data_IF_711432688406
#
_entry.id   IF_711432688406
#
_cell.length_a   1.000
_cell.length_b   1.000
_cell.length_c   1.000
_cell.angle_alpha   90.00
_cell.angle_beta   90.00
_cell.angle_gamma   90.00
#
_symmetry.space_group_name_H-M   'P 1'
#
loop_
_entity.id
_entity.type
_entity.pdbx_description
1 polymer ?
#
# COMPACT_ATOMS: atom_id res chain seq x y z
N UNK A 1 -107.48 -26.13 4.93
CA UNK A 1 -106.97 -25.06 4.62
C UNK A 1 -107.45 -23.90 5.55
N UNK A 2 -108.11 -23.58 6.42
CA UNK A 2 -108.65 -22.72 7.60
C UNK A 2 -107.37 -22.95 8.38
N UNK A 3 -106.96 -23.71 8.80
CA UNK A 3 -106.37 -24.28 9.94
C UNK A 3 -104.54 -24.00 9.70
N UNK A 4 -104.83 -23.86 8.36
CA UNK A 4 -103.17 -23.65 7.86
C UNK A 4 -103.21 -22.24 7.62
N UNK A 5 -104.03 -21.09 7.46
CA UNK A 5 -104.24 -19.95 6.89
C UNK A 5 -104.62 -19.25 8.40
N UNK A 6 -105.17 -19.86 9.06
CA UNK A 6 -105.19 -19.43 10.61
C UNK A 6 -103.78 -19.57 11.35
N UNK A 7 -102.76 -20.50 11.13
CA UNK A 7 -101.50 -20.74 11.52
C UNK A 7 -100.52 -19.55 11.47
N UNK A 8 -100.48 -19.33 9.74
CA UNK A 8 -99.33 -18.65 8.76
C UNK A 8 -99.51 -17.25 9.02
N UNK A 9 -100.70 -16.71 9.58
CA UNK A 9 -101.33 -15.56 9.75
C UNK A 9 -100.48 -14.12 10.80
N UNK A 10 -99.65 -15.12 11.41
CA UNK A 10 -98.71 -13.96 12.19
C UNK A 10 -97.82 -12.59 11.49
N UNK A 11 -97.46 -13.29 10.25
CA UNK A 11 -95.78 -12.96 9.78
C UNK A 11 -95.99 -12.50 8.27
N UNK A 12 -96.93 -12.01 8.14
CA UNK A 12 -97.27 -12.06 6.31
C UNK A 12 -98.00 -10.97 5.47
N UNK A 13 -98.17 -10.41 4.29
CA UNK A 13 -98.58 -9.43 4.45
C UNK A 13 -100.21 -9.14 4.40
N UNK A 14 -100.65 -8.56 5.04
CA UNK A 14 -102.00 -8.93 5.11
C UNK A 14 -103.08 -9.07 4.38
N UNK A 15 -102.52 -8.22 3.03
CA UNK A 15 -103.91 -8.64 1.98
C UNK A 15 -103.74 -9.93 1.29
N UNK A 16 -102.61 -10.53 1.45
CA UNK A 16 -102.33 -11.93 0.88
C UNK A 16 -103.34 -12.92 1.75
N UNK A 17 -102.67 -12.82 2.67
CA UNK A 17 -103.65 -13.84 3.85
C UNK A 17 -105.37 -13.20 3.88
N UNK A 18 -105.56 -12.42 3.34
CA UNK A 18 -107.27 -11.55 3.85
C UNK A 18 -107.93 -12.58 2.50
N UNK A 19 -107.64 -12.43 1.30
CA UNK A 19 -108.05 -13.39 -0.14
C UNK A 19 -108.07 -14.71 0.44
N UNK A 20 -107.23 -14.92 1.53
CA UNK A 20 -107.41 -16.77 1.64
C UNK A 20 -108.51 -17.06 2.87
N UNK A 21 -108.58 -16.21 3.06
CA UNK A 21 -109.33 -16.24 4.85
C UNK A 21 -110.83 -16.15 4.11
N UNK A 22 -111.32 -14.93 3.05
CA UNK A 22 -112.38 -14.82 2.51
C UNK A 22 -112.91 -16.09 1.38
N UNK A 23 -111.91 -16.35 0.91
CA UNK A 23 -112.46 -17.37 -0.32
C UNK A 23 -112.69 -18.86 1.05
N UNK A 24 -111.77 -18.74 2.02
CA UNK A 24 -112.47 -20.43 2.48
C UNK A 24 -113.68 -19.96 3.24
N UNK A 25 -113.89 -18.96 3.88
CA UNK A 25 -115.05 -18.97 4.29
C UNK A 25 -116.47 -18.51 3.33
N UNK A 26 -115.98 -18.06 2.45
CA UNK A 26 -116.99 -18.09 1.02
C UNK A 26 -117.15 -19.61 0.77
N UNK A 27 -115.91 -20.51 0.68
CA UNK A 27 -116.46 -21.71 0.31
C UNK A 27 -117.37 -22.91 1.40
N UNK A 28 -116.90 -22.29 3.04
CA UNK A 28 -117.69 -23.23 4.18
C UNK A 28 -119.26 -22.60 4.33
N UNK A 29 -119.56 -21.59 3.68
CA UNK A 29 -120.83 -21.19 3.29
C UNK A 29 -121.93 -22.13 2.70
N UNK A 30 -121.12 -22.85 1.65
CA UNK A 30 -121.64 -23.72 0.34
C UNK A 30 -121.54 -25.28 1.31
N UNK A 31 -120.51 -25.67 2.61
CA UNK A 31 -119.98 -26.90 2.85
C UNK A 31 -121.59 -28.22 3.38
N UNK A 32 -122.65 -27.34 3.92
CA UNK A 32 -123.72 -28.20 3.88
C UNK A 32 -124.90 -27.89 3.18
N UNK A 33 -124.89 -28.18 2.31
CA UNK A 33 -126.16 -27.89 0.85
C UNK A 33 -127.46 -28.56 0.90
N UNK A 34 -128.39 -28.44 1.21
CA UNK A 34 -130.04 -28.91 1.63
C UNK A 34 -130.21 -29.97 0.48
N UNK A 35 -129.45 -29.65 -0.96
CA UNK A 35 -129.78 -30.74 -1.94
C UNK A 35 -128.35 -30.43 -2.73
N UNK A 36 -127.09 -31.51 -3.20
CA UNK A 36 -126.34 -31.62 -3.72
C UNK A 36 -126.04 -31.09 -5.16
N UNK A 37 -127.46 -32.28 -5.83
CA UNK A 37 -127.60 -32.05 -7.01
C UNK A 37 -127.31 -30.65 -8.20
N UNK A 38 -127.19 -29.44 -7.78
CA UNK A 38 -127.08 -28.26 -8.44
C UNK A 38 -125.88 -28.07 -8.49
N UNK A 39 -124.85 -28.84 -8.06
CA UNK A 39 -123.22 -28.56 -7.98
C UNK A 39 -122.88 -29.59 -8.90
N UNK A 40 -122.77 -29.03 -10.07
CA UNK A 40 -121.70 -29.81 -11.33
C UNK A 40 -120.63 -30.38 -10.53
N UNK A 41 -120.32 -31.44 -10.58
CA UNK A 41 -118.55 -32.45 -10.05
C UNK A 41 -117.91 -31.98 -10.69
N UNK A 42 -117.93 -31.24 -11.57
CA UNK A 42 -116.54 -30.92 -12.42
C UNK A 42 -116.12 -30.09 -11.86
N UNK A 43 -117.11 -28.78 -11.67
CA UNK A 43 -116.98 -27.65 -11.00
C UNK A 43 -116.11 -27.48 -9.29
N UNK A 44 -116.75 -28.50 -8.50
CA UNK A 44 -116.56 -29.19 -7.18
C UNK A 44 -115.01 -29.66 -7.52
N UNK A 45 -114.83 -30.50 -8.20
CA UNK A 45 -113.48 -31.18 -8.17
C UNK A 45 -112.46 -29.88 -8.83
N UNK A 46 -112.66 -29.08 -10.08
CA UNK A 46 -112.40 -27.87 -9.75
C UNK A 46 -111.23 -26.92 -9.33
N UNK A 47 -112.59 -26.90 -8.14
CA UNK A 47 -112.42 -26.00 -6.75
C UNK A 47 -111.48 -26.84 -6.21
N UNK A 48 -111.54 -28.13 -5.69
CA UNK A 48 -111.16 -28.40 -4.67
C UNK A 48 -109.21 -28.84 -5.08
N UNK A 49 -109.10 -28.89 -6.51
CA UNK A 49 -107.67 -29.15 -6.84
C UNK A 49 -107.00 -27.77 -6.81
N UNK A 50 -107.80 -26.74 -6.93
CA UNK A 50 -107.22 -25.36 -7.06
C UNK A 50 -107.21 -24.80 -5.23
N UNK A 51 -107.85 -25.55 -4.69
CA UNK A 51 -107.53 -25.30 -3.20
C UNK A 51 -106.67 -26.45 -2.33
N UNK A 52 -106.23 -27.24 -2.89
CA UNK A 52 -105.26 -28.35 -2.62
C UNK A 52 -103.95 -27.71 -3.17
N UNK A 53 -103.77 -27.26 -4.14
CA UNK A 53 -102.70 -26.30 -4.69
C UNK A 53 -102.37 -25.30 -4.02
N UNK A 54 -103.30 -24.35 -3.60
CA UNK A 54 -102.91 -23.05 -2.55
C UNK A 54 -103.14 -23.97 -0.86
N UNK A 55 -103.66 -24.90 -0.54
CA UNK A 55 -102.61 -25.00 0.51
C UNK A 55 -101.41 -25.42 0.32
N UNK A 56 -101.24 -26.21 -0.86
CA UNK A 56 -99.58 -26.69 -1.33
C UNK A 56 -98.36 -25.13 -0.72
N UNK A 57 -98.87 -24.53 -1.63
CA UNK A 57 -97.91 -23.05 -2.33
C UNK A 57 -97.96 -22.59 -0.21
N UNK A 58 -99.07 -22.50 0.47
CA UNK A 58 -99.06 -22.40 2.04
C UNK A 58 -98.08 -23.01 2.74
N UNK A 59 -97.95 -24.07 2.63
CA UNK A 59 -96.91 -25.34 3.05
C UNK A 59 -95.19 -24.47 2.36
N UNK A 60 -95.51 -24.36 1.36
CA UNK A 60 -94.34 -24.38 0.63
C UNK A 60 -94.12 -22.82 1.82
N UNK A 61 -94.36 -21.65 1.36
CA UNK A 61 -93.92 -20.61 2.28
C UNK A 61 -93.86 -20.63 3.46
N UNK A 62 -94.29 -21.79 4.26
CA UNK A 62 -94.05 -21.96 5.64
C UNK A 62 -93.00 -22.53 5.67
N UNK A 63 -92.39 -23.46 5.19
CA UNK A 63 -91.10 -23.87 4.90
C UNK A 63 -89.79 -23.33 4.34
N UNK A 64 -89.98 -22.24 3.59
CA UNK A 64 -88.86 -21.06 3.12
C UNK A 64 -89.15 -20.20 3.16
N UNK A 65 -90.05 -19.80 3.48
CA UNK A 65 -90.25 -17.88 3.40
C UNK A 65 -90.59 -17.21 2.27
N UNK A 66 -90.26 -17.81 0.65
CA UNK A 66 -90.27 -17.02 -0.40
C UNK A 66 -91.78 -16.97 -0.73
N UNK A 67 -91.64 -15.26 -0.75
CA UNK A 67 -93.04 -14.62 -0.96
C UNK A 67 -93.20 -15.11 -2.03
N UNK A 68 -92.47 -15.43 -3.15
CA UNK A 68 -93.67 -15.68 -4.41
C UNK A 68 -94.70 -17.01 -4.57
N UNK A 69 -94.37 -17.44 -3.63
CA UNK A 69 -95.37 -18.92 -3.23
C UNK A 69 -96.78 -18.51 -2.49
N UNK A 70 -96.81 -16.90 -2.02
CA UNK A 70 -98.12 -16.76 -1.73
C UNK A 70 -98.69 -15.76 -3.36
N UNK A 71 -98.14 -15.30 -3.70
CA UNK A 71 -98.93 -14.70 -5.00
C UNK A 71 -99.11 -16.10 -5.32
N UNK A 72 -98.59 -17.01 -5.77
CA UNK A 72 -99.13 -18.29 -6.26
C UNK A 72 -100.44 -19.02 -6.08
N UNK A 73 -100.65 -18.85 -4.33
CA UNK A 73 -101.70 -19.37 -3.59
C UNK A 73 -102.48 -18.05 -4.26
N UNK A 74 -102.32 -16.81 -4.20
CA UNK A 74 -103.17 -16.24 -3.93
C UNK A 74 -104.56 -16.24 -5.90
N UNK A 75 -102.98 -16.70 -6.46
CA UNK A 75 -103.48 -17.25 -8.05
C UNK A 75 -104.40 -18.10 -7.98
N UNK A 76 -104.04 -19.03 -7.47
CA UNK A 76 -105.21 -20.66 -7.51
C UNK A 76 -106.34 -19.50 -6.72
N UNK A 77 -106.62 -19.23 -5.37
CA UNK A 77 -107.84 -18.51 -4.58
C UNK A 77 -108.53 -17.96 -5.52
N UNK A 78 -108.16 -17.08 -6.89
CA UNK A 78 -108.87 -16.13 -7.28
C UNK A 78 -109.70 -16.98 -8.30
N UNK A 79 -109.02 -18.11 -8.81
CA UNK A 79 -109.48 -19.31 -10.11
C UNK A 79 -110.63 -20.04 -8.86
N UNK A 80 -110.26 -20.13 -7.43
CA UNK A 80 -111.30 -20.35 -6.95
C UNK A 80 -112.85 -19.51 -6.59
N UNK A 81 -112.47 -18.10 -6.55
CA UNK A 81 -113.82 -17.31 -6.53
C UNK A 81 -114.14 -17.31 -7.52
N UNK A 82 -113.30 -17.80 -8.91
CA UNK A 82 -114.32 -17.58 -10.17
C UNK A 82 -114.98 -18.70 -10.25
N UNK A 83 -114.56 -19.72 -10.31
CA UNK A 83 -115.05 -20.76 -10.32
C UNK A 83 -116.32 -20.97 -9.12
N UNK A 84 -116.40 -20.48 -8.07
CA UNK A 84 -117.62 -20.03 -7.08
C UNK A 84 -118.70 -19.30 -7.54
N UNK A 85 -118.21 -18.30 -8.22
CA UNK A 85 -119.56 -17.38 -9.19
C UNK A 85 -120.27 -18.62 -9.85
N UNK A 86 -119.83 -19.45 -10.74
CA UNK A 86 -121.25 -20.31 -10.84
C UNK A 86 -121.40 -21.36 -9.69
N UNK A 87 -121.40 -21.12 -9.23
CA UNK A 87 -122.38 -22.23 -7.94
C UNK A 87 -123.74 -21.57 -7.65
N UNK A 88 -124.71 -22.52 -7.66
CA UNK A 88 -125.98 -22.51 -7.24
C UNK A 88 -126.11 -21.47 -5.98
N UNK A 89 -126.75 -20.26 -7.02
CA UNK A 89 -127.25 -19.03 -5.53
C UNK A 89 -128.08 -19.61 -4.26
N UNK A 90 -127.45 -20.11 -3.40
CA UNK A 90 -128.62 -20.67 -2.41
C UNK A 90 -128.73 -18.86 -1.92
N UNK A 91 -130.14 -18.72 -2.60
CA UNK A 91 -130.88 -17.92 -2.05
C UNK A 91 -131.18 -18.56 -0.27
N UNK A 92 -130.86 -18.13 0.37
CA UNK A 92 -130.56 -18.32 1.71
C UNK A 92 -132.03 -17.77 2.31
N UNK A 93 -132.87 -18.27 2.60
CA UNK A 93 -133.57 -18.16 3.20
C UNK A 93 -133.18 -18.48 5.28
N UNK A 94 -133.38 -17.58 5.94
CA UNK A 94 -133.33 -17.79 7.23
C UNK A 94 -131.52 -18.03 7.36
N UNK A 95 -131.05 -18.97 8.14
CA UNK A 95 -129.55 -19.15 9.18
C UNK A 95 -128.65 -18.14 8.11
N UNK A 96 -128.03 -18.84 6.74
CA UNK A 96 -127.41 -18.23 6.14
C UNK A 96 -127.03 -17.38 5.32
N UNK A 97 -128.18 -16.42 5.70
CA UNK A 97 -128.13 -15.18 5.15
C UNK A 97 -127.20 -14.29 6.32
N UNK A 98 -128.00 -14.82 7.59
CA UNK A 98 -127.39 -14.21 8.78
C UNK A 98 -125.62 -14.23 8.91
N UNK A 99 -125.67 -15.77 8.30
CA UNK A 99 -124.16 -15.93 8.48
C UNK A 99 -123.08 -15.34 7.35
N UNK A 100 -123.58 -14.77 6.09
CA UNK A 100 -122.63 -14.12 5.37
C UNK A 100 -123.05 -12.78 5.85
N UNK A 101 -124.02 -12.07 6.46
CA UNK A 101 -123.73 -10.88 7.16
C UNK A 101 -122.76 -10.78 8.29
N UNK A 102 -122.80 -11.53 9.10
CA UNK A 102 -121.53 -11.92 9.85
C UNK A 102 -120.45 -11.69 9.40
N UNK A 103 -120.05 -12.65 8.16
CA UNK A 103 -118.95 -12.84 7.97
C UNK A 103 -118.40 -11.02 6.72
N UNK A 104 -118.99 -10.60 6.40
CA UNK A 104 -119.26 -9.24 6.00
C UNK A 104 -118.98 -7.95 6.89
N UNK A 105 -119.86 -8.23 8.05
CA UNK A 105 -119.15 -7.19 9.58
C UNK A 105 -117.60 -7.96 9.88
N UNK A 106 -117.01 -9.06 9.75
CA UNK A 106 -116.14 -9.14 10.52
C UNK A 106 -115.02 -9.05 9.25
N UNK A 107 -114.98 -8.84 7.84
CA UNK A 107 -114.22 -8.59 7.09
C UNK A 107 -114.20 -7.15 7.10
N UNK A 108 -115.23 -5.86 7.74
CA UNK A 108 -115.07 -4.83 7.23
C UNK A 108 -114.52 -4.34 8.26
N UNK A 109 -114.77 -5.35 9.69
CA UNK A 109 -114.02 -4.69 10.82
C UNK A 109 -112.36 -4.77 10.70
N UNK A 110 -111.81 -6.63 9.92
CA UNK A 110 -110.52 -6.44 9.65
C UNK A 110 -110.33 -5.13 8.73
N UNK A 111 -110.48 -4.92 7.70
CA UNK A 111 -110.05 -3.86 7.10
C UNK A 111 -109.87 -2.74 7.36
N UNK A 112 -111.27 -2.35 8.45
CA UNK A 112 -111.00 -0.98 9.23
C UNK A 112 -109.51 -1.05 10.41
N UNK A 113 -109.72 -2.54 10.69
CA UNK A 113 -108.27 -2.69 11.42
C UNK A 113 -107.12 -2.13 11.30
N UNK A 114 -106.93 -2.97 9.62
CA UNK A 114 -105.72 -3.20 8.48
C UNK A 114 -105.57 -1.47 8.28
N UNK A 115 -106.63 -0.72 7.90
CA UNK A 115 -106.23 0.80 7.47
C UNK A 115 -105.86 1.56 8.65
N UNK A 116 -106.58 1.39 10.48
CA UNK A 116 -105.69 2.00 11.05
C UNK A 116 -104.26 1.68 11.79
N UNK A 117 -103.67 0.17 11.56
CA UNK A 117 -102.56 -0.61 11.65
C UNK A 117 -101.37 0.44 10.60
N UNK A 118 -101.96 0.49 9.30
CA UNK A 118 -101.14 0.76 7.97
C UNK A 118 -100.92 2.52 8.61
N UNK A 119 -102.33 3.39 8.91
CA UNK A 119 -102.11 4.90 9.51
C UNK A 119 -100.78 4.93 10.73
N UNK A 120 -101.00 3.87 11.47
CA UNK A 120 -99.91 4.18 12.27
C UNK A 120 -98.61 3.61 12.14
N UNK A 121 -98.14 2.63 11.24
CA UNK A 121 -96.93 2.46 10.57
C UNK A 121 -96.18 3.57 10.08
N UNK A 122 -97.24 4.04 8.87
CA UNK A 122 -96.66 5.51 8.18
C UNK A 122 -96.30 6.60 9.41
N UNK A 123 -97.14 6.64 10.35
CA UNK A 123 -96.81 8.33 11.70
C UNK A 123 -95.39 7.49 12.01
N UNK A 124 -95.13 6.27 12.35
CA UNK A 124 -94.08 5.60 13.30
C UNK A 124 -92.59 5.59 12.09
N UNK A 125 -93.05 5.44 10.90
CA UNK A 125 -91.95 5.33 10.05
C UNK A 125 -91.65 7.32 9.37
N UNK A 126 -92.95 7.67 9.49
CA UNK A 126 -92.52 9.13 9.41
C UNK A 126 -91.88 9.93 10.23
N UNK A 127 -91.63 9.29 11.91
CA UNK A 127 -91.13 9.89 12.91
C UNK A 127 -89.72 9.32 12.66
N UNK A 128 -89.84 7.90 12.49
CA UNK A 128 -88.09 7.16 12.54
C UNK A 128 -87.46 8.10 10.94
N UNK A 129 -88.06 8.22 10.07
CA UNK A 129 -87.49 9.03 9.33
C UNK A 129 -86.84 10.60 9.46
N UNK A 130 -87.75 11.40 10.25
CA UNK A 130 -87.58 12.83 10.76
C UNK A 130 -86.72 12.50 11.90
N UNK A 131 -86.36 11.63 12.79
CA UNK A 131 -85.13 11.50 13.60
C UNK A 131 -84.04 10.92 13.09
N UNK A 132 -84.12 9.90 11.94
CA UNK A 132 -82.84 9.93 11.22
C UNK A 132 -81.93 11.26 10.10
N UNK A 133 -82.50 12.02 9.58
CA UNK A 133 -82.72 13.17 9.28
C UNK A 133 -81.81 14.25 10.26
N UNK A 134 -82.37 13.81 11.40
CA UNK A 134 -81.90 15.04 12.28
C UNK A 134 -80.60 14.60 12.86
N UNK A 135 -80.40 13.25 13.23
CA UNK A 135 -79.08 12.24 13.32
C UNK A 135 -77.94 12.43 11.84
N UNK A 136 -78.17 12.59 10.88
CA UNK A 136 -77.47 12.62 9.35
C UNK A 136 -77.21 14.55 9.68
N UNK A 137 -78.12 15.09 9.83
CA UNK A 137 -77.77 16.39 9.98
C UNK A 137 -76.58 16.75 11.17
N UNK A 138 -76.90 16.44 12.28
CA UNK A 138 -75.66 16.81 13.20
C UNK A 138 -74.27 15.87 13.21
N UNK A 139 -74.29 14.69 12.11
CA UNK A 139 -73.07 14.06 11.80
C UNK A 139 -72.78 15.09 10.76
N UNK A 140 -73.11 15.87 10.23
CA UNK A 140 -72.95 16.22 8.75
C UNK A 140 -72.11 17.49 9.42
N UNK A 141 -73.01 18.03 10.71
CA UNK A 141 -72.09 19.47 11.27
C UNK A 141 -70.50 19.02 12.04
N UNK A 142 -70.75 18.04 12.63
CA UNK A 142 -69.57 16.91 13.42
C UNK A 142 -68.50 16.95 12.03
N UNK A 143 -68.69 16.47 10.65
CA UNK A 143 -68.03 16.15 10.02
C UNK A 143 -67.41 17.74 9.58
N UNK A 144 -67.76 18.59 9.50
CA UNK A 144 -67.56 19.88 9.03
C UNK A 144 -67.11 20.34 9.93
N UNK A 145 -67.22 20.73 11.32
CA UNK A 145 -66.68 21.58 12.59
C UNK A 145 -65.14 20.51 12.57
N UNK A 146 -65.40 19.17 12.33
CA UNK A 146 -63.76 18.41 12.61
C UNK A 146 -62.86 18.50 10.98
N UNK A 147 -63.36 18.82 9.94
CA UNK A 147 -62.83 18.99 8.69
C UNK A 147 -62.11 20.79 9.08
N UNK A 148 -62.61 21.34 9.51
CA UNK A 148 -62.58 23.03 9.63
C UNK A 148 -61.41 22.62 10.62
N UNK A 149 -61.16 22.34 12.09
CA UNK A 149 -60.53 21.82 12.84
C UNK A 149 -59.08 21.52 12.02
N UNK A 150 -59.28 20.32 11.04
CA UNK A 150 -57.84 19.76 10.57
C UNK A 150 -57.17 20.78 9.53
N UNK A 151 -58.73 22.07 8.97
CA UNK A 151 -57.75 22.54 8.04
C UNK A 151 -56.28 23.67 8.53
N UNK A 152 -57.07 23.93 9.97
CA UNK A 152 -56.54 24.73 10.87
C UNK A 152 -54.94 24.28 11.33
N UNK A 153 -55.51 23.01 11.50
CA UNK A 153 -53.84 22.30 12.01
C UNK A 153 -52.97 22.21 11.11
N UNK A 154 -53.15 21.93 9.86
CA UNK A 154 -52.57 21.94 8.51
C UNK A 154 -52.20 23.13 7.85
N UNK A 155 -52.56 24.14 8.80
CA UNK A 155 -52.40 25.68 8.63
C UNK A 155 -51.22 25.98 9.53
N UNK A 156 -50.96 26.09 10.55
CA UNK A 156 -50.49 26.10 11.55
C UNK A 156 -49.02 25.12 11.46
N UNK A 157 -49.22 23.93 10.99
CA UNK A 157 -47.49 23.06 10.48
C UNK A 157 -47.13 23.35 9.41
N UNK A 158 -48.35 23.89 8.17
CA UNK A 158 -47.29 24.64 7.18
C UNK A 158 -46.47 25.42 8.08
N UNK A 159 -47.24 26.53 8.88
CA UNK A 159 -46.61 28.04 8.75
C UNK A 159 -45.37 27.89 9.56
N UNK A 160 -45.35 26.47 10.57
CA UNK A 160 -43.97 25.95 11.34
C UNK A 160 -42.66 25.27 10.76
N UNK A 161 -43.82 25.20 10.02
CA UNK A 161 -42.74 23.93 8.67
C UNK A 161 -41.57 24.99 8.03
N UNK A 162 -42.32 26.24 7.58
CA UNK A 162 -41.73 27.00 6.68
C UNK A 162 -40.85 28.06 7.74
N UNK A 163 -41.06 28.31 9.07
CA UNK A 163 -40.83 28.97 9.62
C UNK A 163 -38.85 28.34 10.34
N UNK A 164 -39.44 26.91 10.29
CA UNK A 164 -38.37 25.81 10.68
C UNK A 164 -37.33 25.96 9.76
N UNK A 165 -37.54 26.01 8.33
CA UNK A 165 -37.15 25.85 7.30
C UNK A 165 -36.37 26.98 6.80
N UNK A 166 -36.55 28.51 7.58
CA UNK A 166 -36.30 29.67 7.16
C UNK A 166 -35.08 29.77 8.69
N UNK A 167 -35.38 29.12 9.75
CA UNK A 167 -34.42 29.02 10.59
C UNK A 167 -33.02 28.45 10.38
N UNK A 168 -33.37 27.03 9.24
CA UNK A 168 -32.53 26.10 9.44
C UNK A 168 -31.20 27.02 8.50
N UNK A 169 -31.93 27.37 6.92
CA UNK A 169 -31.16 28.32 5.97
C UNK A 169 -30.43 28.99 6.62
N UNK A 170 -30.44 29.85 7.60
CA UNK A 170 -30.43 30.96 8.91
C UNK A 170 -28.78 30.49 9.37
N UNK A 171 -29.13 29.67 10.21
CA UNK A 171 -28.41 28.47 10.69
C UNK A 171 -27.15 28.06 9.80
N UNK A 172 -27.17 27.20 8.77
CA UNK A 172 -26.44 26.90 7.78
C UNK A 172 -26.05 27.88 7.03
N UNK A 173 -26.31 29.23 6.72
CA UNK A 173 -25.59 30.36 6.60
C UNK A 173 -24.56 31.24 7.46
N UNK A 174 -25.21 31.26 8.68
CA UNK A 174 -24.10 31.63 9.49
C UNK A 174 -23.26 30.72 10.25
N UNK A 175 -23.25 29.33 10.20
CA UNK A 175 -22.39 27.94 10.47
C UNK A 175 -21.12 28.11 9.14
N UNK A 176 -21.69 28.17 7.90
CA UNK A 176 -20.79 28.32 6.75
C UNK A 176 -19.93 29.40 6.98
N UNK A 177 -20.25 30.78 7.13
CA UNK A 177 -19.59 32.13 6.96
C UNK A 177 -18.86 31.80 8.32
N UNK A 178 -19.30 31.57 9.49
CA UNK A 178 -18.17 31.16 10.65
C UNK A 178 -17.35 30.05 10.49
N UNK A 179 -17.49 29.17 9.64
CA UNK A 179 -16.43 28.05 8.90
C UNK A 179 -15.19 28.46 8.08
N UNK A 180 -15.85 29.23 7.28
CA UNK A 180 -14.95 29.53 6.18
C UNK A 180 -14.32 31.09 6.77
N UNK A 181 -14.60 31.79 7.95
CA UNK A 181 -13.86 32.65 8.23
C UNK A 181 -12.54 32.21 9.70
N UNK A 182 -12.85 30.57 9.97
CA UNK A 182 -11.89 30.00 10.88
C UNK A 182 -11.39 29.82 10.03
N UNK A 183 -11.55 28.88 9.41
CA UNK A 183 -10.13 28.56 7.68
C UNK A 183 -9.48 29.63 7.35
N UNK A 184 -9.98 30.45 7.29
CA UNK A 184 -9.08 31.99 6.79
C UNK A 184 -8.11 32.35 7.80
N UNK A 185 -9.03 32.26 9.18
CA UNK A 185 -7.87 32.98 9.84
C UNK A 185 -6.53 31.75 10.36
N UNK A 186 -7.18 30.57 10.32
CA UNK A 186 -6.17 29.73 10.67
C UNK A 186 -4.95 28.91 9.42
N UNK A 187 -4.94 29.66 8.27
CA UNK A 187 -4.64 29.48 7.00
C UNK A 187 -3.62 31.32 7.49
N UNK A 188 -3.69 32.05 8.05
CA UNK A 188 -3.45 33.20 8.11
C UNK A 188 -2.23 33.18 9.37
N UNK A 189 -2.72 32.55 10.27
CA UNK A 189 -1.88 32.05 11.50
C UNK A 189 -1.13 30.86 11.28
N UNK A 190 -0.96 30.09 10.15
CA UNK A 190 0.06 28.77 9.79
C UNK A 190 0.54 29.63 9.16
N UNK A 191 0.35 30.71 7.80
CA UNK A 191 1.31 31.17 7.15
C UNK A 191 2.15 32.21 8.02
N UNK A 192 1.67 32.94 8.68
CA UNK A 192 2.73 33.75 9.89
C UNK A 192 3.71 32.69 10.64
N UNK A 193 2.92 31.50 10.89
CA UNK A 193 3.50 30.83 12.16
C UNK A 193 5.04 30.22 11.31
N UNK A 194 4.68 29.48 9.69
CA UNK A 194 5.44 29.29 8.92
C UNK A 194 6.70 30.10 8.77
N UNK A 195 6.45 31.61 8.46
CA UNK A 195 7.49 32.86 8.19
C UNK A 195 8.16 32.84 9.78
N UNK A 196 7.43 33.15 10.67
CA UNK A 196 8.85 33.02 11.93
C UNK A 196 9.57 32.01 12.11
N UNK A 197 9.03 30.75 11.67
CA UNK A 197 9.82 29.25 11.57
C UNK A 197 10.76 29.39 10.84
N UNK A 198 10.78 30.03 10.04
CA UNK A 198 11.89 30.05 8.78
C UNK A 198 12.78 31.18 8.95
N UNK A 199 12.63 32.25 9.71
CA UNK A 199 13.24 33.64 9.91
C UNK A 199 13.94 33.17 11.18
N UNK A 200 13.12 32.12 12.22
CA UNK A 200 14.12 31.44 13.63
C UNK A 200 15.62 30.54 12.75
N UNK A 201 15.19 29.79 12.00
CA UNK A 201 15.84 28.46 11.18
C UNK A 201 17.17 29.46 10.85
N UNK A 202 16.66 30.49 10.46
CA UNK A 202 17.33 31.06 9.51
C UNK A 202 18.53 31.74 10.28
N UNK A 203 18.20 32.54 11.38
CA UNK A 203 19.24 33.52 12.50
C UNK A 203 19.40 32.22 13.33
N UNK A 204 19.33 31.30 13.74
CA UNK A 204 19.79 30.32 14.34
C UNK A 204 20.64 29.17 13.62
N UNK A 205 20.79 29.35 11.97
CA UNK A 205 21.71 28.98 11.18
C UNK A 205 22.40 29.70 10.94
N UNK A 206 22.53 30.87 10.93
CA UNK A 206 23.13 31.92 10.56
C UNK A 206 25.19 31.63 11.29
N UNK A 207 24.99 31.30 12.71
CA UNK A 207 26.28 31.29 13.41
C UNK A 207 27.15 30.24 12.98
N UNK A 208 26.44 29.02 12.35
CA UNK A 208 26.94 27.66 12.25
C UNK A 208 27.56 27.79 10.49
N UNK A 209 26.45 28.73 9.91
CA UNK A 209 26.91 28.87 8.38
C UNK A 209 28.60 29.68 8.71
N UNK A 210 28.32 30.58 9.09
CA UNK A 210 29.34 31.65 9.29
C UNK A 210 30.70 31.01 9.93
N UNK A 211 30.52 30.21 10.53
CA UNK A 211 31.47 29.46 11.58
C UNK A 211 32.39 27.94 10.55
N UNK A 212 31.53 27.87 9.61
CA UNK A 212 31.46 26.85 8.63
C UNK A 212 32.12 27.73 7.61
N UNK A 213 31.98 28.75 7.27
CA UNK A 213 32.98 29.46 6.14
C UNK A 213 33.68 29.82 6.60
N UNK A 214 34.34 30.44 7.48
CA UNK A 214 35.57 30.78 8.48
C UNK A 214 36.33 29.72 8.57
N UNK A 215 35.76 28.72 8.76
CA UNK A 215 36.93 27.49 8.91
C UNK A 215 37.29 26.77 7.68
N UNK A 216 36.42 26.80 6.47
CA UNK A 216 36.62 26.46 4.96
C UNK A 216 37.71 27.52 4.85
N UNK A 217 37.64 28.89 4.93
CA UNK A 217 38.54 29.69 4.34
C UNK A 217 40.27 29.32 5.25
N UNK A 218 40.01 28.90 6.35
CA UNK A 218 41.40 28.62 7.57
C UNK A 218 41.79 27.52 7.02
N UNK A 219 40.81 26.21 6.58
CA UNK A 219 41.90 25.29 6.09
C UNK A 219 42.17 25.56 4.65
N UNK A 220 41.83 26.03 3.79
CA UNK A 220 42.09 26.60 2.32
C UNK A 220 43.65 27.30 2.94
N UNK A 221 43.64 28.11 3.76
CA UNK A 221 44.87 28.85 3.83
C UNK A 221 46.18 27.95 4.01
N UNK A 222 45.84 27.12 5.09
CA UNK A 222 46.45 25.95 5.51
C UNK A 222 46.91 25.17 4.64
N UNK A 223 46.17 24.63 3.74
CA UNK A 223 46.78 24.05 2.44
C UNK A 223 47.07 24.60 2.11
N UNK A 224 47.29 25.80 1.62
CA UNK A 224 48.71 26.71 0.80
C UNK A 224 49.63 26.42 1.38
N UNK A 225 49.61 26.76 2.42
CA UNK A 225 51.20 26.90 3.40
C UNK A 225 52.19 25.50 3.67
N UNK A 226 50.74 24.20 3.03
CA UNK A 226 51.26 23.00 3.80
C UNK A 226 52.10 22.44 2.25
N UNK A 227 51.51 23.02 1.46
CA UNK A 227 51.70 23.09 -0.32
C UNK A 227 53.15 23.83 -0.30
N UNK A 228 52.79 25.14 0.06
CA UNK A 228 54.57 25.80 0.22
C UNK A 228 55.26 25.17 1.05
N UNK A 229 55.34 24.75 2.17
CA UNK A 229 56.33 23.90 2.90
C UNK A 229 56.61 22.15 2.60
N UNK A 230 56.02 21.60 1.61
CA UNK A 230 56.19 20.53 0.65
C UNK A 230 57.45 20.77 -0.15
N UNK A 231 57.02 22.01 -0.75
CA UNK A 231 58.08 22.54 -2.20
C UNK A 231 59.21 22.85 -1.81
N UNK A 232 59.14 23.59 -0.03
CA UNK A 232 60.64 24.13 0.39
C UNK A 232 61.12 22.62 0.72
N UNK A 233 60.92 21.91 1.12
CA UNK A 233 61.11 20.48 2.01
C UNK A 233 61.67 19.85 0.71
N UNK A 234 61.24 19.59 -0.48
CA UNK A 234 61.79 19.06 -1.34
C UNK A 234 63.14 19.28 -1.72
N UNK A 235 62.94 20.92 -1.94
CA UNK A 235 64.01 21.15 -2.72
C UNK A 235 65.31 21.57 -1.96
N UNK A 236 65.51 21.37 -0.39
CA UNK A 236 66.24 21.30 0.76
C UNK A 236 66.68 20.32 0.85
N UNK A 237 65.43 18.75 1.15
CA UNK A 237 66.25 17.38 0.79
C UNK A 237 66.60 16.96 -0.25
N UNK A 238 66.31 17.05 -1.47
CA UNK A 238 66.91 17.02 -3.01
C UNK A 238 68.39 17.56 -2.81
N UNK A 239 68.76 18.42 -2.16
CA UNK A 239 70.09 19.22 -2.17
C UNK A 239 70.67 18.47 -1.46
N UNK A 240 70.64 18.42 0.02
CA UNK A 240 71.48 17.30 1.06
C UNK A 240 71.67 16.54 1.04
N UNK A 241 70.50 15.33 0.41
CA UNK A 241 70.94 14.27 0.09
C UNK A 241 71.87 13.80 -1.08
N UNK A 242 72.17 14.83 -1.89
CA UNK A 242 73.07 14.29 -3.30
C UNK A 242 74.36 14.94 -2.60
N UNK A 243 74.65 15.86 -1.88
CA UNK A 243 75.91 16.55 -1.22
C UNK A 243 76.59 15.63 0.09
N UNK A 244 75.81 14.71 0.70
CA UNK A 244 76.35 13.97 1.70
C UNK A 244 76.79 12.97 0.80
N UNK A 245 75.86 12.48 -0.17
CA UNK A 245 76.34 11.11 -0.64
C UNK A 245 78.01 11.43 -1.54
N UNK A 246 78.09 12.53 -2.09
CA UNK A 246 79.08 12.76 -2.90
C UNK A 246 80.20 12.82 -1.83
N UNK A 247 80.16 13.42 -0.95
CA UNK A 247 80.97 13.90 0.28
C UNK A 247 81.60 12.41 0.83
N UNK A 248 80.73 11.56 0.76
CA UNK A 248 81.08 9.87 1.94
C UNK A 248 82.29 9.09 0.71
N UNK A 249 81.61 8.74 -0.66
CA UNK A 249 82.20 8.57 -1.83
C UNK A 249 83.86 9.34 -1.96
N UNK A 250 83.70 10.50 -1.80
CA UNK A 250 85.01 10.86 -1.24
C UNK A 250 85.59 10.26 -1.31
N UNK A 251 85.70 10.79 0.11
CA UNK A 251 86.30 10.23 1.28
C UNK A 251 86.85 8.55 1.66
N UNK A 252 85.90 8.11 1.07
CA UNK A 252 86.48 6.22 0.42
C UNK A 252 87.40 5.99 -0.58
N UNK A 253 87.04 7.26 -1.48
CA UNK A 253 88.06 6.97 -3.00
C UNK A 253 89.58 7.44 -2.32
N UNK A 254 89.88 7.99 -1.43
CA UNK A 254 91.12 9.00 -0.53
C UNK A 254 91.90 7.75 0.25
N UNK A 255 90.34 7.33 0.64
CA UNK A 255 91.18 6.06 1.79
C UNK A 255 92.29 5.03 0.99
N UNK A 256 90.96 4.78 -0.18
CA UNK A 256 91.61 3.46 -1.17
C UNK A 256 92.82 3.51 -1.74
N UNK A 257 92.91 4.81 -2.70
CA UNK A 257 94.05 5.51 -3.01
C UNK A 257 95.04 4.89 -1.88
N UNK A 258 95.47 5.55 -0.79
CA UNK A 258 96.24 6.11 -0.53
C UNK A 258 96.98 4.72 0.36
N UNK A 259 95.67 3.36 0.31
CA UNK A 259 95.97 2.09 0.76
C UNK A 259 97.07 1.20 -0.30
N UNK A 260 96.51 1.85 -1.51
CA UNK A 260 96.86 0.69 -2.50
C UNK A 260 98.56 1.45 -2.92
N UNK A 261 98.55 2.60 -2.38
CA UNK A 261 99.89 3.37 -2.75
C UNK A 261 100.76 2.94 -1.91
N UNK A 262 100.16 2.44 -0.32
CA UNK A 262 101.59 1.96 0.35
C UNK A 262 101.50 0.66 -0.09
N UNK A 263 100.51 -0.30 -0.20
CA UNK A 263 100.56 -1.88 -0.86
C UNK A 263 101.68 -1.75 -2.11
N UNK A 264 101.87 -0.69 -3.08
CA UNK A 264 102.50 -0.28 -4.00
C UNK A 264 104.28 -0.54 -3.35
N UNK A 265 104.33 0.09 -2.18
CA UNK A 265 105.65 0.69 -1.80
C UNK A 265 106.07 -0.73 -0.71
N UNK A 266 105.02 -1.01 -0.37
CA UNK A 266 105.64 -2.43 0.20
C UNK A 266 105.63 -3.59 -0.66
N UNK A 267 105.33 -3.55 -1.85
CA UNK A 267 105.60 -4.76 -2.66
C UNK A 267 107.19 -4.67 -3.63
N UNK A 268 107.28 -2.85 -3.58
CA UNK A 268 108.61 -3.07 -4.15
C UNK A 268 109.55 -2.84 -3.20
N UNK A 269 109.01 -2.31 -1.98
CA UNK A 269 110.37 -2.37 -0.60
C UNK A 269 110.77 -4.44 -0.67
N UNK A 270 109.96 -5.18 -0.50
CA UNK A 270 110.36 -6.53 -0.75
C UNK A 270 111.25 -7.05 -1.42
N UNK A 271 110.88 -6.92 -2.85
CA UNK A 271 111.56 -6.82 -4.33
C UNK A 271 112.82 -6.55 -3.81
N UNK A 272 113.03 -5.07 -3.57
CA UNK A 272 114.28 -4.20 -3.33
C UNK A 272 114.93 -4.90 -2.18
N UNK A 273 114.50 -5.56 -1.26
CA UNK A 273 115.62 -5.86 -0.21
C UNK A 273 115.75 -7.26 0.02
N UNK A 274 115.17 -8.17 -1.16
CA UNK A 274 115.84 -9.55 -2.08
C UNK A 274 117.02 -9.20 -3.37
N UNK A 275 116.62 -8.57 -3.92
CA UNK A 275 117.71 -7.74 -4.87
C UNK A 275 119.19 -7.89 -4.22
N UNK A 276 118.84 -6.50 -3.21
CA UNK A 276 119.76 -6.29 -2.18
C UNK A 276 120.48 -7.52 -1.86
N UNK A 277 119.44 -7.89 -1.18
CA UNK A 277 120.61 -9.29 -0.11
C UNK A 277 120.74 -10.50 -1.02
N UNK A 278 120.59 -10.42 -2.32
CA UNK A 278 121.21 -11.60 -3.70
C UNK A 278 122.25 -10.74 -4.09
N UNK A 279 122.36 -9.42 -4.40
CA UNK A 279 124.08 -8.76 -4.69
C UNK A 279 124.84 -9.29 -3.84
N UNK A 280 124.24 -8.23 -2.04
CA UNK A 280 125.58 -8.78 -1.55
C UNK A 280 126.13 -10.36 -1.16
N UNK A 281 124.92 -11.49 -1.03
CA UNK A 281 125.63 -12.87 -1.34
C UNK A 281 126.01 -13.39 -2.49
N UNK A 282 125.91 -12.84 -3.63
CA UNK A 282 126.72 -13.12 -4.67
C UNK A 282 128.22 -12.38 -4.56
N UNK A 283 128.41 -11.48 -4.37
CA UNK A 283 129.62 -10.55 -4.30
C UNK A 283 130.46 -11.17 -3.04
N UNK A 284 130.01 -12.28 -2.67
CA UNK A 284 130.69 -12.86 -1.47
C UNK A 284 131.45 -13.74 -1.69
N UNK A 285 131.16 -14.35 -3.37
CA UNK A 285 131.64 -16.08 -4.03
C UNK A 285 133.09 -15.94 -4.26
N UNK A 286 134.05 -16.38 -3.70
CA UNK A 286 134.73 -16.51 -4.24
C UNK A 286 135.17 -17.77 -5.23
N UNK A 287 136.19 -18.11 -6.09
CA UNK A 287 136.16 -18.71 -7.35
C UNK A 287 136.12 -20.11 -6.72
N UNK A 288 136.27 -20.41 -5.88
CA UNK A 288 137.31 -21.76 -5.18
C UNK A 288 136.33 -22.88 -4.25
N UNK A 289 135.19 -22.03 -3.87
CA UNK A 289 134.21 -23.00 -2.96
C UNK A 289 133.20 -23.12 -3.49
N UNK A 290 132.40 -24.82 -3.78
CA UNK A 290 131.46 -25.35 -4.54
C UNK A 290 130.27 -25.01 -3.66
N UNK A 291 129.56 -24.04 -3.90
CA UNK A 291 128.43 -23.84 -3.17
C UNK A 291 127.55 -25.05 -3.08
N UNK A 292 127.47 -25.21 -1.38
CA UNK A 292 126.10 -26.46 -1.55
C UNK A 292 124.63 -26.35 -1.35
N UNK A 293 124.27 -27.29 -2.22
CA UNK A 293 123.06 -27.37 -2.80
C UNK A 293 121.45 -26.68 -1.71
N UNK A 294 122.03 -27.00 -0.57
CA UNK A 294 121.28 -26.69 0.30
C UNK A 294 121.06 -25.09 0.69
N UNK A 295 122.54 -24.47 0.46
CA UNK A 295 122.46 -22.94 0.12
C UNK A 295 121.63 -22.23 -1.13
N UNK A 296 121.36 -23.25 -2.37
CA UNK A 296 120.90 -22.54 -3.52
C UNK A 296 119.68 -22.99 -3.06
N UNK A 297 119.21 -24.05 -2.87
CA UNK A 297 117.63 -24.47 -2.70
C UNK A 297 116.70 -23.12 -1.17
N UNK A 298 117.50 -22.69 -0.37
CA UNK A 298 117.25 -21.91 0.42
C UNK A 298 117.04 -20.54 0.26
N UNK A 299 117.63 -20.32 -0.66
CA UNK A 299 117.66 -18.67 -1.27
C UNK A 299 116.57 -18.78 -2.55
N UNK A 300 116.98 -19.65 -3.17
CA UNK A 300 115.80 -20.01 -4.69
C UNK A 300 114.02 -20.22 -3.33
N UNK A 301 113.73 -20.94 -2.15
CA UNK A 301 112.68 -20.39 -1.57
C UNK A 301 112.76 -19.17 -1.16
N UNK A 302 113.26 -19.11 -0.54
CA UNK A 302 113.03 -17.20 0.29
C UNK A 302 112.71 -16.03 -1.23
N UNK A 303 113.58 -16.31 -2.72
CA UNK A 303 113.28 -15.46 -3.33
C UNK A 303 112.12 -15.48 -3.88
N UNK A 304 111.48 -16.96 -3.79
CA UNK A 304 109.81 -17.46 -4.58
C UNK A 304 109.32 -17.04 -3.68
N UNK A 305 109.30 -16.63 -2.66
CA UNK A 305 108.21 -16.96 -1.33
C UNK A 305 107.95 -14.71 -1.08
N UNK A 306 108.88 -14.35 -1.69
CA UNK A 306 109.57 -13.14 -1.81
C UNK A 306 108.77 -12.51 -2.75
N UNK A 307 109.16 -12.98 -3.94
CA UNK A 307 108.25 -12.73 -5.20
C UNK A 307 106.87 -12.78 -5.13
N UNK A 308 106.25 -14.22 -4.70
CA UNK A 308 104.54 -14.17 -4.40
C UNK A 308 104.64 -13.34 -3.35
N UNK A 309 104.98 -12.97 -2.13
CA UNK A 309 104.23 -11.86 -1.48
C UNK A 309 104.31 -10.23 -1.86
N UNK A 310 105.26 -9.92 -2.56
CA UNK A 310 105.23 -8.78 -4.10
C UNK A 310 104.20 -9.29 -4.71
N UNK A 311 103.92 -10.10 -5.45
CA UNK A 311 102.94 -10.40 -6.05
C UNK A 311 101.82 -9.80 -5.34
N UNK A 312 101.33 -10.83 -4.45
CA UNK A 312 100.01 -10.38 -3.51
C UNK A 312 99.86 -8.80 -3.64
N UNK A 313 101.29 -8.26 -2.92
CA UNK A 313 100.77 -6.83 -2.45
C UNK A 313 99.99 -5.80 -4.03
N UNK A 314 100.88 -5.77 -4.89
CA UNK A 314 100.98 -5.15 -6.20
C UNK A 314 99.61 -5.76 -6.47
N UNK A 315 98.70 -6.92 -6.57
CA UNK A 315 97.23 -6.99 -7.24
C UNK A 315 96.50 -6.43 -6.18
N UNK A 316 96.78 -6.07 -4.19
CA UNK A 316 96.00 -5.55 -3.62
C UNK A 316 96.11 -4.23 -3.92
N UNK A 317 97.30 -3.38 -4.13
CA UNK A 317 97.26 -2.36 -4.57
C UNK A 317 96.71 -1.59 -5.60
N UNK A 318 96.97 -2.53 -6.99
CA UNK A 318 95.87 -2.58 -8.31
C UNK A 318 94.64 -2.37 -7.86
N UNK A 319 94.47 -2.83 -6.79
CA UNK A 319 92.36 -3.24 -6.96
C UNK A 319 92.03 -1.93 -6.07
N UNK A 320 92.79 -1.81 -5.12
CA UNK A 320 92.52 -0.36 -4.30
C UNK A 320 92.44 0.75 -4.99
N UNK A 321 93.48 0.80 -6.05
CA UNK A 321 93.31 2.22 -7.04
C UNK A 321 92.41 2.11 -8.09
N UNK A 322 92.16 0.80 -8.27
CA UNK A 322 90.60 0.94 -9.60
C UNK A 322 89.52 1.08 -8.66
N UNK A 323 89.65 0.84 -7.12
CA UNK A 323 88.26 1.09 -6.72
C UNK A 323 88.07 2.40 -5.96
N UNK A 324 89.07 3.53 -5.71
CA UNK A 324 89.57 4.44 -5.87
C UNK A 324 89.39 5.57 -6.97
N UNK A 325 89.32 5.35 -8.07
CA UNK A 325 89.42 5.43 -9.19
C UNK A 325 87.87 5.19 -9.74
N UNK A 326 87.11 4.50 -9.48
CA UNK A 326 85.71 4.31 -9.45
C UNK A 326 84.77 5.27 -9.07
N UNK A 327 85.25 5.17 -7.55
CA UNK A 327 84.72 5.93 -6.15
C UNK A 327 84.88 7.40 -6.75
N UNK A 328 85.57 7.88 -7.27
CA UNK A 328 85.81 9.23 -7.56
C UNK A 328 85.25 9.82 -8.93
N UNK A 329 85.22 9.04 -9.82
CA UNK A 329 84.03 9.10 -10.78
C UNK A 329 82.93 8.99 -10.20
N UNK A 330 82.44 8.18 -9.60
CA UNK A 330 81.05 8.18 -8.48
C UNK A 330 80.89 9.50 -7.76
N UNK A 331 81.67 9.65 -7.15
CA UNK A 331 81.72 11.36 -6.78
C UNK A 331 81.84 12.25 -7.62
N UNK A 332 82.48 12.85 -8.58
CA UNK A 332 82.02 13.39 -9.58
C UNK A 332 80.38 13.37 -10.12
N UNK A 333 80.46 12.32 -10.72
CA UNK A 333 78.89 12.00 -11.44
C UNK A 333 77.91 12.66 -10.63
N UNK A 334 78.00 12.41 -9.15
CA UNK A 334 76.61 12.48 -8.03
C UNK A 334 77.10 14.16 -7.66
N UNK A 335 78.28 14.64 -7.78
CA UNK A 335 78.38 16.18 -7.33
C UNK A 335 77.92 17.12 -8.54
N UNK A 336 77.68 16.46 -9.87
CA UNK A 336 77.85 17.35 -10.82
C UNK A 336 76.22 16.95 -11.65
N UNK A 337 75.69 16.03 -11.76
CA UNK A 337 74.12 16.11 -11.89
C UNK A 337 73.68 16.80 -11.29
N UNK A 338 73.03 17.32 -10.40
CA UNK A 338 72.78 18.32 -9.52
C UNK A 338 72.45 20.18 -10.64
N UNK A 339 74.30 20.10 -10.82
CA UNK A 339 74.35 21.71 -11.61
C UNK A 339 74.30 21.72 -12.97
N UNK A 340 74.29 19.89 -13.55
CA UNK A 340 73.67 19.59 -14.84
C UNK A 340 72.60 20.02 -15.56
N UNK A 341 71.83 19.20 -14.17
CA UNK A 341 70.27 19.20 -14.28
C UNK A 341 69.51 20.37 -14.47
N UNK A 342 70.08 21.76 -13.51
CA UNK A 342 69.60 22.93 -12.87
C UNK A 342 69.11 23.55 -13.88
N UNK A 343 69.45 23.98 -15.16
CA UNK A 343 68.66 25.03 -16.38
C UNK A 343 68.26 24.36 -17.38
N UNK A 344 67.45 22.83 -17.03
CA UNK A 344 66.24 22.14 -18.19
C UNK A 344 65.18 22.33 -17.17
N UNK A 345 64.60 23.22 -18.20
CA UNK A 345 63.50 23.68 -17.99
C UNK A 345 61.95 22.68 -18.18
N UNK A 346 62.33 21.19 -18.10
CA UNK A 346 61.41 19.98 -18.86
C UNK A 346 61.26 19.01 -17.18
N UNK A 347 60.68 19.33 -16.10
CA UNK A 347 60.55 18.55 -14.99
C UNK A 347 60.94 17.38 -15.48
N UNK A 348 60.03 16.59 -15.89
CA UNK A 348 59.50 15.54 -16.46
C UNK A 348 60.92 14.80 -17.29
N UNK A 349 62.04 15.28 -17.72
CA UNK A 349 63.34 14.44 -18.42
C UNK A 349 63.82 14.80 -17.37
N UNK A 350 64.08 15.70 -16.36
CA UNK A 350 64.79 15.86 -15.32
C UNK A 350 64.73 14.57 -14.39
N UNK A 351 63.31 14.01 -14.15
CA UNK A 351 63.24 13.17 -13.26
C UNK A 351 63.41 11.61 -14.23
N UNK A 352 63.31 11.52 -15.61
CA UNK A 352 64.17 10.28 -16.27
C UNK A 352 65.70 10.06 -16.11
N UNK A 353 65.93 11.48 -16.57
CA UNK A 353 67.48 11.46 -15.99
C UNK A 353 68.13 11.16 -15.02
N UNK A 354 67.50 11.67 -14.02
CA UNK A 354 67.85 10.82 -12.61
C UNK A 354 67.52 9.69 -12.10
N UNK A 355 66.53 8.92 -12.90
CA UNK A 355 66.11 7.59 -12.80
C UNK A 355 67.12 6.55 -13.41
N UNK A 356 67.43 7.07 -14.72
CA UNK A 356 68.65 6.31 -15.72
C UNK A 356 69.70 6.28 -14.72
N UNK A 357 70.27 7.54 -14.24
CA UNK A 357 71.50 7.68 -13.33
C UNK A 357 71.34 6.61 -11.99
N UNK A 358 70.10 6.88 -11.59
CA UNK A 358 70.17 5.81 -10.36
C UNK A 358 70.33 4.35 -10.22
N UNK A 359 69.67 3.91 -11.59
CA UNK A 359 69.77 2.90 -12.34
C UNK A 359 71.24 2.16 -13.04
N UNK A 360 71.70 2.95 -13.49
CA UNK A 360 73.40 2.68 -13.94
C UNK A 360 74.22 2.51 -12.73
N UNK A 361 73.61 3.33 -11.57
CA UNK A 361 75.34 3.33 -10.63
C UNK A 361 75.05 2.66 -9.20
N UNK A 362 73.59 2.13 -9.19
CA UNK A 362 73.03 1.66 -8.34
C UNK A 362 72.37 -0.07 -8.61
N UNK A 363 71.99 -0.20 -9.94
CA UNK A 363 71.44 -1.05 -10.40
C UNK A 363 72.52 -2.25 -10.43
N UNK A 364 73.53 -2.39 -11.05
CA UNK A 364 74.87 -3.11 -11.21
C UNK A 364 75.31 -3.69 -9.93
N UNK A 365 74.85 -3.01 -8.22
CA UNK A 365 75.05 -3.89 -7.75
C UNK A 365 74.62 -5.22 -7.39
N UNK A 366 73.62 -5.75 -7.92
CA UNK A 366 72.89 -6.98 -7.85
C UNK A 366 73.27 -8.30 -9.22
N UNK A 367 74.03 -7.55 -10.16
CA UNK A 367 74.97 -8.51 -11.11
C UNK A 367 75.93 -8.90 -10.17
N UNK A 368 75.79 -9.89 -9.33
CA UNK A 368 76.61 -10.49 -8.79
C UNK A 368 77.02 -11.91 -9.62
N UNK A 369 78.45 -11.58 -10.35
CA UNK A 369 79.70 -12.64 -10.70
C UNK A 369 78.87 -14.05 -11.03
N UNK A 370 78.31 -14.20 -12.05
CA UNK A 370 78.45 -15.30 -12.87
C UNK A 370 79.75 -15.60 -14.39
N UNK A 371 80.29 -14.75 -14.82
CA UNK A 371 81.25 -14.48 -15.72
C UNK A 371 83.08 -14.16 -15.81
N UNK A 372 83.26 -14.35 -15.08
CA UNK A 372 85.30 -14.15 -14.71
C UNK A 372 85.89 -14.91 -13.40
N UNK A 373 84.85 -16.15 -12.79
CA UNK A 373 85.13 -16.69 -11.96
C UNK A 373 86.15 -18.22 -12.56
N UNK A 374 85.80 -18.39 -13.69
CA UNK A 374 86.86 -19.58 -14.17
C UNK A 374 88.12 -18.78 -14.58
N UNK A 375 88.15 -17.81 -14.76
CA UNK A 375 89.87 -16.92 -15.44
C UNK A 375 90.55 -16.71 -14.26
N UNK A 376 90.21 -16.84 -12.81
CA UNK A 376 90.88 -16.28 -11.92
C UNK A 376 91.58 -17.38 -10.99
N UNK A 377 90.87 -18.70 -11.06
CA UNK A 377 91.92 -20.02 -10.51
C UNK A 377 92.97 -20.03 -11.61
N UNK A 378 92.77 -20.05 -13.03
CA UNK A 378 93.71 -20.29 -13.78
C UNK A 378 95.21 -19.08 -13.40
N UNK A 379 95.03 -18.04 -12.81
CA UNK A 379 95.84 -17.21 -12.82
C UNK A 379 97.22 -18.11 -11.65
N UNK A 380 96.36 -18.20 -10.21
CA UNK A 380 97.08 -18.72 -9.29
C UNK A 380 97.74 -20.01 -9.75
N UNK A 381 97.47 -20.78 -10.47
CA UNK A 381 98.01 -22.17 -11.39
C UNK A 381 99.31 -21.60 -12.29
N UNK A 382 98.88 -20.37 -12.99
CA UNK A 382 100.47 -20.55 -14.08
C UNK A 382 101.34 -19.67 -12.87
N UNK A 383 101.43 -19.19 -11.86
CA UNK A 383 102.76 -19.03 -11.58
C UNK A 383 103.16 -20.01 -10.34
N UNK A 384 102.14 -20.95 -10.11
CA UNK A 384 102.96 -22.08 -8.87
C UNK A 384 103.42 -23.66 -9.96
N UNK A 385 102.51 -22.93 -11.87
CA UNK A 385 103.00 -24.18 -12.87
C UNK A 385 103.95 -23.64 -13.45
N UNK A 386 104.44 -22.48 -13.26
CA UNK A 386 105.55 -22.05 -14.00
C UNK A 386 106.49 -21.78 -12.73
N UNK A 387 106.16 -22.65 -11.65
CA UNK A 387 107.73 -23.07 -10.52
C UNK A 387 107.77 -24.27 -10.33
N UNK A 388 106.72 -24.75 -11.12
CA UNK A 388 106.96 -26.57 -11.16
C UNK A 388 107.59 -26.83 -12.15
N UNK A 389 107.72 -26.33 -13.16
CA UNK A 389 108.21 -26.37 -14.64
C UNK A 389 109.53 -25.66 -14.38
N UNK A 390 109.82 -24.76 -13.59
CA UNK A 390 111.31 -24.22 -13.97
C UNK A 390 111.92 -25.31 -12.25
N UNK A 391 111.52 -25.88 -11.86
CA UNK A 391 112.09 -26.53 -10.55
C UNK A 391 112.10 -27.94 -11.17
N UNK A 392 111.49 -28.31 -11.81
CA UNK A 392 111.52 -29.75 -12.81
C UNK A 392 112.60 -30.07 -13.80
N UNK A 393 113.11 -29.27 -14.60
CA UNK A 393 113.93 -29.21 -15.36
C UNK A 393 115.04 -28.76 -14.70
N UNK A 394 115.61 -28.59 -13.34
CA UNK A 394 116.77 -28.61 -12.57
C UNK A 394 117.05 -30.11 -11.75
N UNK A 395 115.85 -31.19 -12.36
CA UNK A 395 116.17 -32.47 -11.01
C UNK A 395 115.91 -33.50 -12.38
N UNK A 396 115.77 -33.42 -13.39
CA UNK A 396 115.75 -34.30 -14.24
C UNK A 396 117.01 -34.80 -15.22
N UNK A 397 118.01 -35.51 -14.11
CA UNK A 397 119.09 -36.40 -14.84
C UNK A 397 118.27 -37.82 -15.20
#
# INVERSE_FOLDING_TARGET
MKDLVEEVSPGVPSILMETARYTTSAILSHADPVDPIPYAIVTLNNTRANLENAATELRNYKSNSNVQHLHNMNSHLDQVLNLYGSWPIITAKGGAAAQANRTFKEYRRLAEKAIDDLRSQLKDMGHELSNQANLDQARQHQAQTRLSELEDEVGKLTNKISADESRLDSALTTSNEAFSESQRRRQEEFEQWIKEQGDNMTELAKPSLDATSAAKNEAEATLQDILKLHKDVEKVSGKATAAILAKDYGSYSTREWVSGILFYFLGFGILGFVAWHLIQTLGQISIISTPSWQYVSLKLGVTVTAAVAAGVSFRVASAAISRAGTNKRVQLELGTIGTFLADVNDEERVKQAKMEFVDRMFGRAWETRVENASAKESSELTIIEKFIELTGKFTGK
#
